data_IF_976596167115
#
_entry.id   IF_976596167115
#
_cell.length_a   1.000
_cell.length_b   1.000
_cell.length_c   1.000
_cell.angle_alpha   90.00
_cell.angle_beta   90.00
_cell.angle_gamma   90.00
#
_symmetry.space_group_name_H-M   'P 1'
#
loop_
_entity.id
_entity.type
_entity.pdbx_description
1 polymer ?
#
# COMPACT_ATOMS: atom_id res chain seq x y z
N UNK A 1 16.74 -34.09 4.83
CA UNK A 1 15.29 -33.82 5.06
C UNK A 1 14.08 -33.69 4.09
N UNK A 2 12.97 -34.65 4.13
CA UNK A 2 12.15 -34.26 3.37
C UNK A 2 11.51 -32.88 3.42
N UNK A 3 11.23 -32.19 2.49
CA UNK A 3 10.94 -30.38 2.46
C UNK A 3 9.04 -30.54 2.62
N UNK A 4 8.52 -29.69 3.99
CA UNK A 4 7.55 -30.26 3.98
C UNK A 4 6.78 -29.49 3.00
N UNK A 5 5.48 -29.90 2.58
CA UNK A 5 4.75 -29.27 1.35
C UNK A 5 3.47 -28.94 2.28
N UNK A 6 2.66 -27.64 2.09
CA UNK A 6 1.83 -27.47 2.79
C UNK A 6 0.70 -27.14 1.49
N UNK A 7 -0.61 -27.31 1.38
CA UNK A 7 -1.93 -27.19 0.73
C UNK A 7 -2.18 -25.75 0.32
N UNK A 8 -1.74 -25.20 -0.98
CA UNK A 8 -2.11 -24.07 -1.35
C UNK A 8 -3.53 -23.56 -1.51
N UNK A 9 -4.19 -24.47 -0.91
CA UNK A 9 -5.86 -24.07 -0.54
C UNK A 9 -6.14 -23.72 0.47
N UNK A 10 -5.11 -24.12 1.87
CA UNK A 10 -5.78 -23.96 2.96
C UNK A 10 -5.86 -22.36 3.87
N UNK A 11 -6.23 -22.02 4.63
CA UNK A 11 -6.40 -20.44 4.86
C UNK A 11 -5.33 -20.45 4.86
N UNK A 12 -5.48 -18.73 4.30
CA UNK A 12 -3.54 -18.18 4.11
C UNK A 12 -2.85 -18.11 5.66
N UNK A 13 -3.51 -17.63 6.72
CA UNK A 13 -2.96 -17.64 8.19
C UNK A 13 -2.38 -19.37 8.75
N UNK A 14 -2.44 -20.17 7.95
CA UNK A 14 -1.86 -21.29 8.24
C UNK A 14 -0.29 -21.57 7.26
N UNK A 15 -0.61 -20.95 6.03
CA UNK A 15 0.21 -21.03 5.12
C UNK A 15 1.99 -19.89 5.03
N UNK A 16 1.55 -18.61 5.51
CA UNK A 16 1.99 -17.71 6.00
C UNK A 16 1.90 -16.35 6.37
N UNK A 17 2.89 -15.90 6.63
CA UNK A 17 2.83 -14.07 7.39
C UNK A 17 3.60 -13.70 6.43
N UNK A 18 2.62 -12.19 6.21
CA UNK A 18 3.30 -11.15 5.32
C UNK A 18 3.55 -9.62 6.41
N UNK A 19 4.72 -9.20 6.09
CA UNK A 19 5.47 -8.42 7.07
C UNK A 19 5.55 -6.86 5.97
N UNK A 20 5.57 -6.07 6.82
CA UNK A 20 5.88 -4.78 6.78
C UNK A 20 4.72 -4.15 6.12
N UNK A 21 4.63 -2.54 6.72
CA UNK A 21 3.67 -1.58 6.78
C UNK A 21 3.68 -1.21 5.22
N UNK A 22 1.89 -1.30 4.91
CA UNK A 22 1.59 -0.20 3.38
C UNK A 22 1.79 0.95 3.62
N UNK A 23 2.25 1.48 2.25
CA UNK A 23 2.91 2.64 2.17
C UNK A 23 4.16 3.18 2.80
N UNK A 24 4.98 2.16 3.18
CA UNK A 24 6.79 2.65 3.55
C UNK A 24 7.42 2.85 2.65
N UNK A 25 7.65 2.57 1.11
CA UNK A 25 8.13 2.56 0.29
C UNK A 25 9.19 1.33 0.45
N UNK A 26 9.00 0.78 0.87
CA UNK A 26 9.36 -0.62 0.66
C UNK A 26 8.28 -1.97 0.45
N UNK A 27 9.39 -2.50 -0.28
CA UNK A 27 8.53 -4.20 -0.26
C UNK A 27 8.31 -4.54 0.76
N UNK A 28 7.25 -5.38 0.96
CA UNK A 28 6.71 -6.23 1.92
C UNK A 28 7.29 -7.70 1.79
N UNK A 29 7.82 -8.40 2.35
CA UNK A 29 8.27 -9.73 2.96
C UNK A 29 7.26 -10.72 3.30
N UNK A 30 7.14 -12.30 2.88
CA UNK A 30 6.77 -13.17 3.54
C UNK A 30 7.68 -14.10 4.04
N UNK A 31 7.00 -14.96 4.75
CA UNK A 31 7.88 -16.37 5.80
C UNK A 31 6.58 -16.86 5.37
N UNK A 32 7.03 -18.20 4.77
CA UNK A 32 5.79 -19.28 5.03
C UNK A 32 6.38 -20.04 6.32
N UNK A 33 5.56 -20.80 6.56
CA UNK A 33 5.20 -21.58 7.86
C UNK A 33 6.30 -22.63 7.78
N UNK A 34 6.74 -22.77 8.80
CA UNK A 34 7.29 -24.19 9.30
C UNK A 34 8.85 -24.31 7.96
N UNK A 35 9.45 -23.24 7.19
CA UNK A 35 10.09 -23.34 6.11
C UNK A 35 9.59 -24.26 4.84
N UNK A 36 8.46 -24.05 4.99
CA UNK A 36 7.68 -25.54 4.19
C UNK A 36 7.64 -24.56 2.42
N UNK A 37 7.32 -25.63 1.58
CA UNK A 37 6.52 -25.17 -0.08
C UNK A 37 5.45 -25.13 0.26
N UNK A 38 4.54 -24.60 -0.88
CA UNK A 38 3.43 -24.36 -1.18
C UNK A 38 3.10 -25.32 -2.41
N UNK A 39 1.60 -26.25 -2.26
CA UNK A 39 1.46 -26.98 -3.44
C UNK A 39 -0.01 -25.68 -4.22
N UNK A 40 0.38 -26.00 -5.49
CA UNK A 40 -0.26 -25.07 -5.80
C UNK A 40 -2.21 -25.00 -5.74
N UNK A 41 -2.81 -24.18 -5.39
CA UNK A 41 -4.11 -23.83 -5.54
C UNK A 41 -4.80 -24.47 -6.84
N UNK A 42 -5.94 -25.14 -6.51
CA UNK A 42 -7.33 -25.53 -7.70
C UNK A 42 -7.28 -24.52 -8.15
N UNK A 43 -7.61 -22.87 -7.65
CA UNK A 43 -7.96 -21.63 -8.28
C UNK A 43 -7.23 -20.66 -7.98
N UNK A 44 -7.79 -19.19 -8.38
CA UNK A 44 -7.09 -17.96 -7.63
C UNK A 44 -8.23 -17.65 -6.47
N UNK A 45 -7.38 -17.71 -5.46
CA UNK A 45 -7.65 -17.33 -4.06
C UNK A 45 -7.39 -15.74 -3.77
N UNK A 46 -8.31 -15.15 -2.98
CA UNK A 46 -7.86 -13.41 -2.54
C UNK A 46 -8.10 -13.92 -1.10
N UNK A 47 -7.33 -12.94 -0.17
CA UNK A 47 -7.31 -12.51 0.60
C UNK A 47 -6.97 -10.95 1.46
N UNK A 48 -8.17 -10.41 2.29
CA UNK A 48 -7.60 -9.36 2.88
C UNK A 48 -7.26 -9.33 3.83
N UNK A 49 -5.73 -9.10 3.66
CA UNK A 49 -4.61 -9.43 5.39
C UNK A 49 -4.98 -8.15 5.75
N UNK A 50 -5.19 -7.17 5.63
CA UNK A 50 -4.98 -5.92 6.16
C UNK A 50 -6.18 -5.03 5.53
N UNK A 51 -7.24 -4.51 6.30
CA UNK A 51 -8.20 -3.14 6.11
C UNK A 51 -7.64 -2.35 5.87
N UNK A 52 -7.89 -1.35 4.96
CA UNK A 52 -7.88 0.17 4.50
C UNK A 52 -8.89 0.76 5.68
N UNK A 53 -8.51 2.34 5.73
CA UNK A 53 -9.32 3.19 6.17
C UNK A 53 -9.01 4.39 6.16
N UNK A 54 -8.75 4.94 4.25
CA UNK A 54 -8.80 5.64 3.88
C UNK A 54 -10.07 5.44 2.49
N UNK A 55 -9.96 6.36 1.75
CA UNK A 55 -10.88 6.39 0.52
C UNK A 55 -10.94 5.21 0.32
N UNK A 56 -12.53 4.98 0.04
CA UNK A 56 -13.04 4.11 -0.90
C UNK A 56 -12.75 3.83 -2.18
N UNK A 57 -12.29 2.40 -2.94
CA UNK A 57 -12.08 2.83 -4.08
C UNK A 57 -13.12 1.63 -4.95
N UNK A 58 -13.20 1.88 -6.29
CA UNK A 58 -14.09 1.13 -7.31
C UNK A 58 -13.28 0.74 -8.53
N UNK A 59 -13.92 0.31 -9.22
CA UNK A 59 -13.68 0.28 -10.77
C UNK A 59 -14.30 1.66 -11.69
N UNK A 60 -12.92 2.22 -11.91
CA UNK A 60 -12.99 3.72 -12.38
C UNK A 60 -12.39 4.73 -11.75
N UNK A 61 -11.79 4.19 -10.31
CA UNK A 61 -11.14 5.24 -9.43
C UNK A 61 -9.91 5.53 -9.70
N UNK A 62 -9.72 6.30 -9.72
CA UNK A 62 -7.95 6.75 -9.90
C UNK A 62 -7.14 5.88 -8.58
N UNK A 63 -6.63 5.12 -8.83
CA UNK A 63 -5.40 4.68 -7.98
C UNK A 63 -3.76 4.22 -7.79
N UNK A 64 -3.27 4.24 -6.71
CA UNK A 64 -1.66 3.54 -6.97
C UNK A 64 -1.77 2.21 -6.34
N UNK A 65 -1.45 1.39 -7.35
CA UNK A 65 -0.88 -0.03 -6.00
C UNK A 65 0.65 -0.08 -6.20
N UNK A 66 0.73 -1.39 -5.16
CA UNK A 66 2.42 -1.31 -5.24
C UNK A 66 2.14 -3.16 -4.92
N UNK A 67 2.81 -3.52 -6.08
CA UNK A 67 2.29 -4.91 -6.18
C UNK A 67 4.16 -5.92 -6.09
N UNK A 68 4.23 -6.80 -5.06
CA UNK A 68 5.33 -7.72 -5.50
C UNK A 68 4.61 -9.19 -5.52
N UNK A 69 5.49 -10.11 -5.85
CA UNK A 69 5.35 -11.05 -6.24
C UNK A 69 6.29 -12.26 -5.37
N UNK A 70 5.70 -13.58 -5.05
CA UNK A 70 6.57 -14.24 -4.17
C UNK A 70 7.26 -15.79 -4.70
N UNK A 71 7.29 -16.58 -4.68
CA UNK A 71 7.20 -18.12 -4.66
C UNK A 71 6.94 -18.72 -3.78
N UNK A 72 5.91 -19.95 -3.60
CA UNK A 72 5.76 -20.50 -2.88
C UNK A 72 6.63 -21.16 -2.56
N UNK A 73 7.63 -21.61 -3.40
CA UNK A 73 8.70 -22.54 -2.99
C UNK A 73 9.66 -22.32 -1.71
N UNK A 74 9.77 -20.90 -1.25
CA UNK A 74 10.75 -20.65 -0.54
C UNK A 74 10.62 -19.07 0.21
N UNK A 75 8.90 -18.43 -0.22
CA UNK A 75 9.15 -17.26 0.18
C UNK A 75 9.38 -16.20 -0.55
N UNK A 76 10.72 -16.67 -1.71
CA UNK A 76 11.38 -15.56 -1.94
C UNK A 76 10.85 -14.41 -3.00
N UNK A 77 11.25 -13.12 -2.94
CA UNK A 77 10.72 -12.23 -4.04
C UNK A 77 10.96 -12.23 -5.58
N UNK A 78 9.92 -12.43 -6.24
CA UNK A 78 10.18 -12.83 -7.26
C UNK A 78 9.65 -11.84 -8.29
N UNK A 79 9.36 -10.43 -8.06
CA UNK A 79 8.93 -9.54 -8.70
C UNK A 79 9.74 -9.23 -10.09
N UNK A 80 11.39 -9.18 -9.79
CA UNK A 80 12.45 -9.13 -11.16
C UNK A 80 12.61 -8.02 -11.26
N UNK A 81 13.11 -7.51 -10.17
CA UNK A 81 13.71 -5.55 -10.22
C UNK A 81 13.98 -5.79 -8.31
N UNK A 82 15.53 -4.79 -8.38
CA UNK A 82 16.01 -4.57 -6.83
C UNK A 82 14.97 -4.03 -6.34
N UNK A 83 14.02 -3.18 -6.60
CA UNK A 83 12.89 -2.85 -5.48
C UNK A 83 12.19 -4.23 -4.57
N UNK A 84 12.23 -4.96 -5.28
CA UNK A 84 11.17 -5.65 -5.10
C UNK A 84 9.73 -5.49 -4.98
N UNK A 85 9.53 -4.17 -5.54
CA UNK A 85 8.13 -4.43 -6.20
C UNK A 85 7.80 -3.19 -7.23
N UNK A 86 6.81 -3.04 -7.87
CA UNK A 86 6.82 -2.53 -9.22
C UNK A 86 5.08 -1.96 -8.58
N UNK A 87 4.99 -0.25 -9.07
CA UNK A 87 3.77 0.69 -8.25
C UNK A 87 3.25 0.22 -10.25
N UNK A 88 1.77 0.54 -10.33
CA UNK A 88 0.96 0.94 -10.84
C UNK A 88 0.05 1.58 -10.62
N UNK A 89 -0.31 2.76 -11.24
CA UNK A 89 -0.85 3.59 -11.53
C UNK A 89 -1.94 4.17 -12.50
N UNK A 90 -3.07 4.51 -12.24
CA UNK A 90 -4.16 4.27 -13.44
C UNK A 90 -5.60 4.19 -12.91
N UNK A 91 -6.61 4.34 -13.33
CA UNK A 91 -8.23 4.01 -13.08
C UNK A 91 -8.23 2.43 -12.91
N UNK A 92 -8.72 2.03 -11.95
CA UNK A 92 -8.48 0.78 -11.30
C UNK A 92 -9.53 0.23 -12.08
N UNK A 93 -9.14 -0.72 -12.86
CA UNK A 93 -10.34 -1.69 -13.87
C UNK A 93 -9.00 -3.05 -14.63
N UNK A 94 -10.01 -3.64 -15.49
CA UNK A 94 -9.11 -4.74 -16.28
C UNK A 94 -8.07 -4.68 -16.70
N UNK A 95 -7.39 -3.15 -17.08
CA UNK A 95 -5.72 -3.02 -17.86
C UNK A 95 -4.63 -3.39 -16.40
N UNK A 96 -5.24 -3.23 -15.34
CA UNK A 96 -4.40 -3.71 -13.93
C UNK A 96 -4.30 -5.50 -13.67
N UNK A 97 -5.41 -5.90 -14.17
CA UNK A 97 -5.21 -7.58 -14.30
C UNK A 97 -6.81 -8.07 -13.85
N UNK A 98 -7.52 -8.79 -14.04
CA UNK A 98 -8.82 -8.94 -13.55
C UNK A 98 -8.89 -9.64 -12.25
N UNK A 99 -7.72 -10.53 -11.87
CA UNK A 99 -7.83 -11.01 -10.38
C UNK A 99 -7.51 -9.62 -9.20
N UNK A 100 -6.20 -8.43 -9.77
CA UNK A 100 -6.78 -7.63 -9.30
C UNK A 100 -7.77 -6.59 -9.23
N UNK A 101 -7.85 -6.50 -10.19
CA UNK A 101 -9.42 -5.31 -10.08
C UNK A 101 -10.36 -5.85 -9.25
N UNK A 102 -10.79 -7.41 -9.18
CA UNK A 102 -11.97 -7.73 -8.88
C UNK A 102 -11.53 -7.88 -7.05
N UNK A 103 -9.95 -8.46 -6.65
CA UNK A 103 -9.76 -8.11 -5.18
C UNK A 103 -9.43 -7.02 -4.63
N UNK A 104 -9.03 -5.23 -5.68
CA UNK A 104 -8.96 -4.08 -4.39
C UNK A 104 -10.16 -3.33 -4.96
N UNK A 105 -11.11 -3.79 -5.85
CA UNK A 105 -12.59 -3.29 -5.66
C UNK A 105 -13.62 -3.24 -4.39
N UNK A 106 -13.66 -2.26 -4.19
CA UNK A 106 -15.01 -2.41 -2.45
C UNK A 106 -13.46 -1.57 -1.55
N UNK A 107 -12.08 -2.23 -1.41
CA UNK A 107 -11.15 -1.79 -0.58
C UNK A 107 -11.34 -0.42 -0.16
N UNK A 108 -10.65 -0.02 0.86
CA UNK A 108 -10.30 1.21 0.97
C UNK A 108 -8.51 1.67 1.10
N UNK A 109 -8.06 2.81 0.80
CA UNK A 109 -6.90 3.07 0.39
C UNK A 109 -5.92 2.64 2.00
N UNK A 110 -5.05 1.71 1.96
CA UNK A 110 -4.29 1.03 2.95
C UNK A 110 -4.53 0.17 3.32
N UNK A 111 -5.80 -0.99 2.66
CA UNK A 111 -5.70 -2.10 2.27
C UNK A 111 -4.89 -2.60 1.49
N UNK A 112 -4.09 -4.16 2.38
CA UNK A 112 -3.19 -5.02 1.71
C UNK A 112 -4.19 -6.15 1.20
N UNK A 113 -4.02 -7.01 0.40
CA UNK A 113 -4.44 -8.19 -0.09
C UNK A 113 -3.61 -8.99 -0.82
N UNK A 114 -3.85 -10.18 -0.94
CA UNK A 114 -2.87 -11.45 -1.47
C UNK A 114 -3.55 -11.96 -1.83
N UNK A 115 -3.36 -12.17 -3.17
CA UNK A 115 -3.83 -13.13 -4.46
C UNK A 115 -2.45 -14.08 -4.81
N UNK A 116 -3.47 -15.18 -4.53
CA UNK A 116 -2.86 -16.97 -4.66
C UNK A 116 -3.41 -17.66 -6.11
N UNK A 117 -2.24 -18.25 -6.98
CA UNK A 117 -2.65 -17.88 -8.47
C UNK A 117 -1.28 -19.69 -8.05
N UNK A 118 -2.30 -20.86 -8.95
CA UNK A 118 -0.91 -21.75 -9.43
C UNK A 118 0.04 -21.17 -10.16
N UNK A 119 0.74 -21.95 -10.70
CA UNK A 119 1.90 -21.76 -11.23
C UNK A 119 2.98 -22.62 -11.44
N UNK A 120 3.77 -22.86 -12.87
CA UNK A 120 4.53 -23.77 -13.22
C UNK A 120 5.72 -22.94 -12.60
N UNK A 121 6.97 -24.06 -12.25
CA UNK A 121 8.35 -23.70 -12.32
C UNK A 121 9.19 -23.99 -13.55
N UNK A 122 10.15 -23.71 -13.80
CA UNK A 122 10.95 -23.91 -14.87
C UNK A 122 11.16 -25.61 -14.82
N UNK A 123 11.24 -25.67 -14.13
CA UNK A 123 11.74 -27.36 -13.59
C UNK A 123 10.04 -28.25 -14.23
N UNK A 124 9.22 -27.88 -14.16
CA UNK A 124 7.75 -28.54 -14.32
C UNK A 124 7.05 -28.53 -12.89
N UNK A 125 7.43 -28.52 -11.93
CA UNK A 125 6.72 -28.23 -10.58
C UNK A 125 5.94 -27.12 -10.76
N UNK A 126 4.81 -27.91 -9.65
CA UNK A 126 3.60 -26.63 -9.64
C UNK A 126 3.55 -26.01 -8.08
N UNK A 127 3.56 -25.15 -7.95
CA UNK A 127 3.31 -24.01 -6.66
C UNK A 127 2.40 -22.88 -6.81
N UNK A 128 2.66 -22.26 -5.38
CA UNK A 128 1.07 -20.82 -5.41
C UNK A 128 2.62 -19.54 -5.84
N UNK A 129 2.20 -19.02 -6.63
CA UNK A 129 2.33 -17.77 -7.13
C UNK A 129 1.56 -16.62 -6.04
N UNK A 130 2.64 -16.15 -5.35
CA UNK A 130 1.75 -15.06 -4.15
C UNK A 130 2.35 -13.69 -4.55
N UNK A 131 0.46 -12.63 -4.74
CA UNK A 131 1.23 -11.57 -5.37
C UNK A 131 0.37 -10.90 -4.20
N UNK A 132 1.00 -9.75 -3.52
CA UNK A 132 1.03 -8.92 -2.28
C UNK A 132 0.49 -7.72 -3.14
N UNK A 133 -0.98 -7.28 -2.80
CA UNK A 133 -0.95 -5.59 -3.56
C UNK A 133 -1.28 -5.12 -2.83
N UNK A 134 -0.56 -4.05 -2.20
CA UNK A 134 -1.00 -3.17 -1.48
C UNK A 134 -1.86 -1.47 -2.00
N UNK A 135 -2.54 -0.57 -1.84
CA UNK A 135 -3.76 -0.39 -2.29
C UNK A 135 -3.17 0.98 -1.36
N UNK A 136 -2.54 1.70 -1.81
CA UNK A 136 -1.15 3.17 -1.29
C UNK A 136 -2.39 4.16 -1.16
N UNK A 137 -1.71 4.67 0.09
CA UNK A 137 -2.92 6.35 -0.12
C UNK A 137 -2.64 7.36 -0.77
N UNK A 138 -3.61 7.67 -1.52
CA UNK A 138 -3.61 9.16 -2.06
C UNK A 138 -4.33 10.29 -1.54
N UNK A 139 -4.81 10.32 -0.39
CA UNK A 139 -5.29 11.17 0.68
C UNK A 139 -4.64 10.96 1.65
N UNK A 140 -4.38 11.90 2.75
CA UNK A 140 -4.15 12.24 4.26
C UNK A 140 -5.33 11.67 4.52
N UNK A 141 -5.36 11.02 5.81
CA UNK A 141 -6.61 10.38 6.30
C UNK A 141 -6.23 10.72 7.70
N UNK A 142 -7.18 10.87 9.04
CA UNK A 142 -7.04 11.00 10.02
C UNK A 142 -7.70 12.59 10.90
N UNK A 143 -7.58 12.59 11.76
CA UNK A 143 -8.75 13.69 12.48
C UNK A 143 -7.69 15.24 11.93
N UNK A 144 -8.30 16.98 11.44
CA UNK A 144 -7.49 17.02 11.44
C UNK A 144 -7.10 18.33 12.70
N UNK A 145 -5.74 18.43 12.60
CA UNK A 145 -5.37 18.83 13.75
C UNK A 145 -4.72 20.46 13.54
N UNK A 146 -4.94 20.74 14.97
CA UNK A 146 -4.58 22.42 15.21
C UNK A 146 -3.24 22.73 15.14
N UNK A 147 -2.68 23.44 14.43
CA UNK A 147 -1.05 23.20 14.96
C UNK A 147 -0.55 23.90 16.02
N UNK A 148 0.48 23.29 16.67
CA UNK A 148 1.64 23.66 17.29
C UNK A 148 1.48 25.04 17.93
N UNK A 149 1.56 25.28 18.80
CA UNK A 149 1.61 26.83 19.87
C UNK A 149 3.09 26.80 18.98
N UNK A 150 3.41 28.45 18.45
CA UNK A 150 4.37 28.56 17.40
C UNK A 150 4.69 28.04 16.83
N UNK A 151 4.13 27.90 15.68
CA UNK A 151 3.92 27.36 14.37
C UNK A 151 3.54 28.87 13.57
N UNK A 152 4.00 28.95 12.44
CA UNK A 152 3.49 30.42 11.86
C UNK A 152 1.99 29.45 11.44
N UNK A 153 1.54 31.13 10.78
CA UNK A 153 0.34 30.60 10.40
C UNK A 153 0.60 30.68 8.79
N UNK A 154 -0.57 29.94 8.28
CA UNK A 154 -0.16 29.69 6.65
C UNK A 154 -1.95 29.83 6.54
N UNK A 155 -2.27 30.83 5.26
CA UNK A 155 -3.42 31.07 4.69
C UNK A 155 -3.45 30.40 3.07
N UNK A 156 -4.27 30.33 3.19
CA UNK A 156 -4.44 30.06 1.23
C UNK A 156 -5.31 31.22 0.51
N UNK A 157 -5.42 31.43 -0.36
CA UNK A 157 -6.47 32.72 -0.94
C UNK A 157 -6.80 31.47 -1.85
N UNK A 158 -7.77 32.66 -2.25
CA UNK A 158 -8.70 31.82 -3.34
C UNK A 158 -8.42 31.73 -4.47
N UNK A 159 -7.10 31.67 -4.69
CA UNK A 159 -6.59 31.67 -5.85
C UNK A 159 -5.38 30.36 -6.14
N UNK A 160 -5.00 30.01 -4.98
CA UNK A 160 -4.52 29.01 -4.61
C UNK A 160 -3.13 29.44 -3.87
N UNK A 161 -2.54 30.55 -3.91
CA UNK A 161 -1.92 31.62 -3.16
C UNK A 161 -1.51 31.19 -1.74
N UNK A 162 -0.41 30.92 -1.28
CA UNK A 162 0.32 30.66 -0.01
C UNK A 162 0.86 31.67 0.72
N UNK A 163 0.25 32.21 1.47
CA UNK A 163 1.02 33.14 2.80
C UNK A 163 1.55 32.80 3.80
N UNK A 164 2.58 33.00 4.32
CA UNK A 164 2.89 32.36 6.19
C UNK A 164 3.56 33.34 6.54
N UNK A 165 3.15 33.40 7.73
CA UNK A 165 3.04 34.50 8.63
C UNK A 165 3.72 34.10 9.76
N UNK A 166 4.92 34.71 10.70
CA UNK A 166 5.86 34.37 11.57
C UNK A 166 5.63 35.67 12.96
N UNK A 167 4.66 36.40 12.27
CA UNK A 167 4.52 37.52 13.00
C UNK A 167 4.03 37.34 14.90
N UNK A 168 5.29 37.98 15.48
CA UNK A 168 5.64 37.84 16.93
C UNK A 168 5.68 36.33 17.50
N UNK A 169 6.06 35.59 16.72
CA UNK A 169 7.36 34.13 16.92
C UNK A 169 8.29 34.21 17.21
N UNK A 170 8.92 33.43 17.84
CA UNK A 170 10.18 33.70 18.27
C UNK A 170 11.38 33.19 17.81
N UNK A 171 12.42 33.48 17.49
CA UNK A 171 13.40 32.91 16.77
C UNK A 171 13.40 31.29 16.36
N UNK A 172 13.34 30.40 15.39
CA UNK A 172 13.56 29.75 15.48
C UNK A 172 14.82 28.75 16.03
N UNK A 173 14.56 27.32 16.58
CA UNK A 173 16.12 27.09 17.45
C UNK A 173 16.17 25.92 16.43
N UNK A 174 15.82 24.91 15.80
CA UNK A 174 15.14 23.83 15.17
C UNK A 174 13.87 23.47 14.42
N UNK A 175 14.74 22.51 13.20
CA UNK A 175 13.45 22.48 11.98
C UNK A 175 12.52 21.66 12.81
N UNK A 176 10.80 21.50 12.21
CA UNK A 176 10.16 20.70 12.57
C UNK A 176 8.68 20.74 11.50
N UNK A 177 8.39 19.55 11.21
CA UNK A 177 7.57 19.47 9.77
C UNK A 177 5.86 19.01 10.55
N UNK A 178 5.09 19.63 10.17
CA UNK A 178 3.64 19.44 10.70
C UNK A 178 2.92 19.03 9.20
N UNK A 179 2.06 17.92 9.16
CA UNK A 179 1.33 17.77 8.15
C UNK A 179 -0.18 18.18 8.25
N UNK A 180 -0.67 18.98 7.94
CA UNK A 180 -2.48 19.07 7.97
C UNK A 180 -3.17 19.12 7.16
N UNK A 181 -4.07 18.09 7.39
CA UNK A 181 -4.96 17.73 6.08
C UNK A 181 -6.27 18.40 5.95
N UNK A 182 -5.88 18.79 4.69
CA UNK A 182 -7.38 19.73 3.90
C UNK A 182 -7.64 19.33 2.95
N UNK A 183 -9.19 19.15 2.81
CA UNK A 183 -10.07 18.65 2.07
C UNK A 183 -9.91 16.83 2.23
N UNK A 184 -10.91 16.27 1.93
CA UNK A 184 -10.92 14.64 2.09
C UNK A 184 -11.12 13.82 0.34
N UNK A 185 -10.48 14.27 -0.67
CA UNK A 185 -10.89 14.04 -1.64
C UNK A 185 -9.37 13.75 -2.45
N UNK A 186 -8.99 12.66 -3.05
CA UNK A 186 -7.43 12.31 -3.57
C UNK A 186 -6.52 13.13 -3.90
N UNK A 187 -5.34 12.57 -4.07
CA UNK A 187 -4.12 13.88 -4.12
C UNK A 187 -4.12 13.58 -5.65
N UNK A 188 -4.85 12.31 -6.71
CA UNK A 188 -4.54 12.25 -7.83
C UNK A 188 -5.95 13.30 -8.55
N UNK A 189 -5.32 13.80 -8.99
CA UNK A 189 -6.85 14.31 -9.86
C UNK A 189 -8.10 14.99 -8.85
N UNK A 190 -7.49 15.23 -7.16
CA UNK A 190 -8.50 16.27 -6.82
C UNK A 190 -8.11 17.50 -6.47
N UNK A 191 -8.64 18.74 -6.14
CA UNK A 191 -8.33 19.76 -5.66
C UNK A 191 -8.18 19.72 -4.33
N UNK A 192 -8.43 18.61 -3.69
CA UNK A 192 -8.02 18.98 -2.33
C UNK A 192 -6.64 18.53 -2.18
N UNK A 193 -5.90 19.06 -0.97
CA UNK A 193 -4.33 19.19 -0.74
C UNK A 193 -3.93 18.66 0.40
N UNK A 194 -2.63 18.17 0.67
CA UNK A 194 -2.45 18.01 1.79
C UNK A 194 -1.28 19.33 1.85
N UNK A 195 -1.43 19.95 3.26
CA UNK A 195 -0.39 20.91 3.56
C UNK A 195 0.53 20.41 4.44
N UNK A 196 1.82 20.21 3.93
CA UNK A 196 3.11 20.05 4.74
C UNK A 196 3.56 21.55 5.37
N UNK A 197 3.61 21.46 6.58
CA UNK A 197 4.06 22.69 7.27
C UNK A 197 5.84 22.91 7.71
N UNK A 198 6.74 22.99 7.25
CA UNK A 198 8.12 23.23 8.04
C UNK A 198 8.01 23.95 8.68
N UNK A 199 8.64 24.27 10.06
CA UNK A 199 8.73 25.49 10.54
C UNK A 199 10.20 25.15 11.45
N UNK A 200 11.03 25.97 11.88
CA UNK A 200 11.83 26.60 12.51
C UNK A 200 11.71 26.76 14.14
N UNK A 201 11.97 25.91 14.74
CA UNK A 201 11.77 25.57 16.05
C UNK A 201 12.69 26.29 16.82
#
# INVERSE_FOLDING_TARGET
AQSTVLDGNAPLSQLLTVSGRVGSGVAPSIELNGDASLSAPGSVLTDVVQTGQGRAVSEGTPVILQVSQFSGLNGRNTTGNEAGYKLWQGLLGPDVGNYINTAVSGQREGARVVLREPAQEEDGSRTTKITVVDLLPTTATGEARQPAAGTPTVTEGPDGSITVSSAGLPAPTRASTEILIKGTGPQIGSQDRLIARTTMV
#
